data_IF_619574961156
#
_entry.id   IF_619574961156
#
_cell.length_a   1.000
_cell.length_b   1.000
_cell.length_c   1.000
_cell.angle_alpha   90.00
_cell.angle_beta   90.00
_cell.angle_gamma   90.00
#
_symmetry.space_group_name_H-M   'P 1'
#
loop_
_entity.id
_entity.type
_entity.pdbx_description
1 polymer ?
#
# COMPACT_ATOMS: atom_id res chain seq x y z
N UNK A 1 -1.93 -9.86 -4.88
CA UNK A 1 -3.26 -11.10 -4.85
C UNK A 1 -4.72 -10.40 -4.74
N UNK A 2 -4.45 -8.99 -3.85
CA UNK A 2 -5.80 -8.12 -4.35
C UNK A 2 -6.58 -7.90 -5.21
N UNK A 3 -5.98 -7.35 -6.17
CA UNK A 3 -7.28 -7.00 -7.69
C UNK A 3 -7.72 -8.38 -7.87
N UNK A 4 -7.43 -9.62 -8.15
CA UNK A 4 -7.98 -11.17 -7.92
C UNK A 4 -9.07 -11.12 -7.88
N UNK A 5 -9.19 -10.73 -6.03
CA UNK A 5 -10.68 -10.74 -5.55
C UNK A 5 -11.70 -9.88 -5.63
N UNK A 6 -11.10 -8.98 -6.53
CA UNK A 6 -12.29 -7.27 -7.11
C UNK A 6 -13.39 -7.65 -7.88
N UNK A 7 -13.36 -8.63 -8.65
CA UNK A 7 -14.29 -8.97 -9.30
C UNK A 7 -15.43 -10.30 -8.11
N UNK A 8 -14.33 -11.01 -7.35
CA UNK A 8 -15.11 -11.71 -6.73
C UNK A 8 -16.22 -11.00 -5.56
N UNK A 9 -15.31 -9.88 -4.83
CA UNK A 9 -16.17 -9.40 -3.92
C UNK A 9 -17.33 -8.31 -4.51
N UNK A 10 -16.92 -8.09 -5.74
CA UNK A 10 -18.07 -7.12 -6.52
C UNK A 10 -19.13 -7.89 -6.48
N UNK A 11 -19.16 -9.52 -6.41
CA UNK A 11 -20.89 -10.15 -6.77
C UNK A 11 -21.20 -10.14 -5.55
N UNK A 12 -20.47 -10.12 -4.21
CA UNK A 12 -21.40 -10.16 -2.95
C UNK A 12 -22.11 -8.58 -2.86
N UNK A 13 -21.12 -7.68 -2.71
CA UNK A 13 -21.52 -6.31 -2.42
C UNK A 13 -20.46 -5.46 -2.47
N UNK A 14 -21.06 -3.85 -3.40
CA UNK A 14 -19.85 -3.17 -3.20
C UNK A 14 -20.27 -1.54 -2.17
N UNK A 15 -19.80 -1.48 -1.69
CA UNK A 15 -20.19 -0.28 -0.24
C UNK A 15 -19.41 0.91 -0.28
N UNK A 16 -19.33 1.75 -0.81
CA UNK A 16 -18.74 3.25 -0.96
C UNK A 16 -18.57 4.18 0.87
N UNK A 17 -17.87 4.56 1.17
CA UNK A 17 -17.48 5.81 2.20
C UNK A 17 -18.20 6.91 1.76
N UNK A 18 -19.27 7.12 2.92
CA UNK A 18 -19.79 8.78 2.75
C UNK A 18 -18.45 9.43 2.81
N UNK A 19 -17.98 10.24 1.63
CA UNK A 19 -16.83 11.24 1.94
C UNK A 19 -15.41 10.42 1.42
N UNK A 20 -15.69 9.50 1.06
CA UNK A 20 -14.87 8.67 0.45
C UNK A 20 -13.89 7.77 1.39
N UNK A 21 -13.29 7.49 0.58
CA UNK A 21 -12.28 6.09 1.67
C UNK A 21 -11.06 7.35 2.68
N UNK A 22 -10.82 8.52 3.00
CA UNK A 22 -9.87 9.38 3.65
C UNK A 22 -10.80 9.51 4.65
N UNK A 23 -12.24 9.09 5.02
CA UNK A 23 -13.01 9.74 5.92
C UNK A 23 -12.55 8.49 6.92
N UNK A 24 -13.05 7.03 6.40
CA UNK A 24 -12.53 5.81 7.14
C UNK A 24 -11.78 6.63 7.70
N UNK A 25 -10.22 6.78 7.59
CA UNK A 25 -8.65 6.88 7.88
C UNK A 25 -8.88 7.61 9.23
N UNK A 26 -9.53 8.57 8.77
CA UNK A 26 -9.76 9.46 9.53
C UNK A 26 -10.64 8.99 11.20
N UNK A 27 -11.57 8.39 10.65
CA UNK A 27 -12.18 8.38 11.63
C UNK A 27 -11.75 7.11 12.61
N UNK A 28 -10.83 6.44 12.22
CA UNK A 28 -9.90 5.46 12.89
C UNK A 28 -9.06 5.86 13.59
N UNK A 29 -8.31 6.82 13.32
CA UNK A 29 -7.69 7.50 13.53
C UNK A 29 -8.30 8.56 14.76
N UNK A 30 -9.29 9.62 14.83
CA UNK A 30 -10.36 9.73 15.99
C UNK A 30 -10.64 8.97 17.11
N UNK A 31 -10.94 7.46 16.47
CA UNK A 31 -11.32 6.35 17.84
C UNK A 31 -10.08 5.87 17.84
N UNK A 32 -8.91 5.94 17.57
CA UNK A 32 -7.88 5.46 18.72
C UNK A 32 -7.03 6.53 19.29
N UNK A 33 -7.41 7.99 18.73
CA UNK A 33 -6.88 9.49 19.72
C UNK A 33 -8.21 9.19 20.94
N UNK A 34 -9.17 8.69 20.70
CA UNK A 34 -10.22 8.79 21.86
C UNK A 34 -10.15 7.66 23.21
N UNK A 35 -9.24 6.53 22.51
CA UNK A 35 -8.87 5.90 23.12
C UNK A 35 -7.29 5.78 24.04
N UNK A 36 -6.84 7.12 23.58
CA UNK A 36 -5.73 7.70 24.56
C UNK A 36 -4.27 7.19 23.25
N UNK A 37 -4.21 7.26 22.44
CA UNK A 37 -3.40 6.89 21.28
C UNK A 37 -2.63 8.42 20.98
N UNK A 38 -1.58 8.71 20.93
CA UNK A 38 -0.93 9.46 20.54
C UNK A 38 -0.39 9.63 19.11
N UNK A 39 -0.83 10.08 17.80
CA UNK A 39 -0.49 9.67 16.38
C UNK A 39 0.58 10.94 16.08
N UNK A 40 1.75 10.63 15.79
CA UNK A 40 3.07 11.51 15.16
C UNK A 40 2.58 11.63 14.27
N UNK A 41 2.74 12.24 13.34
CA UNK A 41 2.76 12.67 11.52
C UNK A 41 4.52 13.26 11.42
N UNK A 42 5.02 13.14 10.36
CA UNK A 42 6.60 13.93 9.89
C UNK A 42 7.51 13.03 10.60
N UNK A 43 7.74 11.84 11.60
CA UNK A 43 8.54 11.73 12.32
C UNK A 43 8.68 10.27 11.90
N UNK A 44 9.67 10.34 10.64
CA UNK A 44 10.26 8.96 10.12
C UNK A 44 11.33 8.23 11.67
N UNK A 45 10.99 6.94 11.18
CA UNK A 45 12.07 5.66 12.18
C UNK A 45 12.73 5.62 11.42
N UNK A 46 14.18 5.72 11.94
CA UNK A 46 15.40 5.50 11.12
C UNK A 46 16.45 4.54 11.81
N UNK A 47 15.32 3.88 13.20
CA UNK A 47 16.38 3.14 13.49
C UNK A 47 15.44 2.18 15.07
N UNK A 48 15.54 0.72 15.11
CA UNK A 48 15.12 0.35 15.93
C UNK A 48 16.04 0.00 17.19
N UNK A 49 15.66 -0.04 18.18
CA UNK A 49 16.52 0.26 19.67
C UNK A 49 16.19 -1.56 20.05
N UNK A 50 17.44 -2.29 20.25
CA UNK A 50 17.99 -3.28 21.02
C UNK A 50 18.26 -3.28 22.11
N UNK A 51 17.98 -4.05 23.78
CA UNK A 51 18.49 -3.80 24.87
C UNK A 51 18.93 -5.37 24.64
N UNK A 52 19.75 -6.18 25.10
CA UNK A 52 20.04 -7.54 25.61
C UNK A 52 19.51 -8.53 24.13
N UNK A 53 19.33 -8.24 23.16
CA UNK A 53 18.53 -8.63 22.12
C UNK A 53 16.71 -8.96 22.20
N UNK A 54 16.62 -7.96 22.95
CA UNK A 54 14.94 -7.51 23.00
C UNK A 54 14.52 -5.88 22.66
N UNK A 55 13.63 -6.23 21.88
CA UNK A 55 13.71 -4.38 21.73
C UNK A 55 12.81 -3.39 22.83
N UNK A 56 13.60 -2.14 22.53
CA UNK A 56 13.72 -1.44 23.45
C UNK A 56 12.83 -0.07 23.08
N UNK A 57 12.76 0.16 22.00
CA UNK A 57 12.14 1.50 21.36
C UNK A 57 12.48 1.28 19.68
N UNK A 58 12.50 2.98 19.48
CA UNK A 58 12.75 3.56 18.23
C UNK A 58 13.58 4.57 18.03
N UNK A 59 14.36 4.83 16.99
CA UNK A 59 15.23 6.19 16.88
C UNK A 59 14.67 7.03 15.72
N UNK A 60 14.07 8.14 15.38
CA UNK A 60 13.24 8.89 14.65
C UNK A 60 14.81 9.36 13.62
N UNK A 61 14.68 9.52 12.54
CA UNK A 61 15.84 10.90 11.62
C UNK A 61 16.48 11.79 12.34
N UNK A 62 15.17 12.42 13.11
CA UNK A 62 16.60 13.58 13.91
C UNK A 62 16.87 13.03 15.11
N UNK A 63 16.86 12.33 15.08
CA UNK A 63 17.78 11.59 16.62
C UNK A 63 16.43 11.49 17.65
N UNK A 64 15.60 11.88 18.00
CA UNK A 64 14.77 11.62 18.87
C UNK A 64 14.79 9.92 19.19
N UNK A 65 14.82 9.58 20.34
CA UNK A 65 14.60 8.55 21.04
C UNK A 65 13.27 8.26 21.77
N UNK A 66 12.80 7.32 21.00
CA UNK A 66 11.06 6.72 21.87
C UNK A 66 10.84 5.27 22.78
N UNK A 67 11.19 5.14 23.82
CA UNK A 67 11.15 4.15 24.44
C UNK A 67 9.80 3.46 24.15
N UNK A 68 10.07 2.07 24.08
CA UNK A 68 8.80 1.09 23.77
C UNK A 68 9.13 -0.62 24.07
N UNK A 69 8.04 -0.92 24.88
CA UNK A 69 8.55 -2.38 25.13
C UNK A 69 7.92 -3.40 23.71
N UNK A 70 7.43 -2.95 23.07
CA UNK A 70 6.41 -4.01 21.75
C UNK A 70 6.87 -2.57 20.81
N UNK A 71 7.50 -3.00 19.41
CA UNK A 71 6.99 -2.22 18.39
C UNK A 71 6.05 -2.91 17.43
N UNK A 72 5.22 -2.45 16.53
CA UNK A 72 4.78 -3.17 15.56
C UNK A 72 4.93 -2.24 14.41
N UNK A 73 5.77 -3.03 13.16
CA UNK A 73 5.91 -2.44 11.85
C UNK A 73 4.97 -2.39 11.10
N UNK A 74 4.77 -1.27 10.84
CA UNK A 74 3.43 -1.32 9.37
C UNK A 74 4.21 -1.14 8.21
N UNK A 75 5.35 -0.88 7.86
CA UNK A 75 6.07 -0.44 6.49
C UNK A 75 6.20 -1.97 5.62
N UNK A 76 7.22 -1.83 4.78
CA UNK A 76 7.41 -2.82 3.48
C UNK A 76 8.24 -3.97 4.41
N UNK A 77 7.75 -4.85 4.38
CA UNK A 77 8.89 -5.49 5.34
C UNK A 77 9.94 -6.39 4.61
N UNK A 78 10.25 -5.87 3.35
CA UNK A 78 11.36 -5.97 2.63
C UNK A 78 12.32 -4.86 3.08
N UNK A 79 12.31 -3.66 3.73
CA UNK A 79 12.48 -2.94 3.75
C UNK A 79 13.50 -2.99 5.35
N UNK A 80 12.55 -4.05 6.04
CA UNK A 80 13.51 -4.37 7.17
C UNK A 80 14.80 -5.42 6.82
N UNK A 81 14.48 -6.53 6.02
CA UNK A 81 15.02 -7.27 5.47
C UNK A 81 16.25 -6.75 4.58
N UNK A 82 16.31 -5.47 3.95
CA UNK A 82 17.13 -4.83 3.47
C UNK A 82 17.97 -4.02 4.24
N UNK A 83 17.98 -3.77 5.81
CA UNK A 83 18.53 -2.98 6.69
C UNK A 83 17.98 -1.53 6.13
N UNK A 84 17.44 -1.31 5.67
CA UNK A 84 16.59 0.34 5.60
C UNK A 84 16.45 0.96 6.67
N UNK A 85 15.96 0.13 8.04
CA UNK A 85 15.28 0.61 9.02
C UNK A 85 16.37 0.48 10.01
N UNK A 86 17.24 -0.62 10.34
CA UNK A 86 18.59 -1.05 10.85
C UNK A 86 19.08 -2.50 10.71
N UNK A 87 20.39 -2.63 10.75
CA UNK A 87 21.31 -3.86 10.29
C UNK A 87 21.44 -4.92 11.39
N UNK A 88 20.72 -4.70 12.64
CA UNK A 88 20.59 -5.97 13.34
C UNK A 88 19.54 -6.39 13.54
N UNK A 89 18.33 -5.57 12.99
CA UNK A 89 16.83 -6.44 12.74
C UNK A 89 17.05 -7.25 11.75
N UNK A 90 17.43 -6.70 10.34
CA UNK A 90 17.61 -7.77 9.50
C UNK A 90 18.19 -8.93 9.49
N UNK A 91 19.70 -9.08 10.54
CA UNK A 91 20.47 -10.46 11.09
C UNK A 91 18.97 -11.14 11.70
N UNK A 92 18.23 -10.49 12.71
CA UNK A 92 17.50 -11.42 13.06
C UNK A 92 16.47 -11.99 12.64
N UNK A 93 15.81 -10.71 11.45
CA UNK A 93 14.64 -11.86 10.95
C UNK A 93 14.44 -12.90 10.24
N UNK A 94 15.89 -13.02 9.46
CA UNK A 94 16.32 -14.71 8.69
C UNK A 94 15.69 -14.77 7.40
N UNK A 95 15.08 -13.90 6.82
CA UNK A 95 14.13 -14.24 5.40
C UNK A 95 14.81 -14.47 4.27
N UNK A 96 14.51 -14.71 3.58
CA UNK A 96 15.17 -14.69 2.19
C UNK A 96 14.79 -13.21 1.82
N UNK A 97 16.10 -12.72 0.81
CA UNK A 97 16.31 -11.36 0.36
C UNK A 97 15.58 -10.83 -0.83
N UNK A 98 14.79 -11.92 -1.48
CA UNK A 98 14.33 -12.23 -2.87
C UNK A 98 12.51 -13.06 -2.96
N UNK A 99 11.68 -11.93 -2.39
CA UNK A 99 10.09 -12.25 -2.79
C UNK A 99 9.96 -11.90 -4.47
N UNK A 100 9.36 -12.01 -5.22
CA UNK A 100 8.52 -11.67 -6.36
C UNK A 100 7.49 -11.07 -6.22
N UNK A 101 7.72 -9.77 -6.35
CA UNK A 101 7.00 -8.79 -5.78
C UNK A 101 5.81 -8.92 -6.55
N UNK A 102 4.76 -8.07 -6.40
CA UNK A 102 3.57 -7.55 -7.07
C UNK A 102 3.58 -6.94 -8.18
N UNK A 103 2.78 -6.91 -9.05
CA UNK A 103 2.70 -5.35 -10.16
C UNK A 103 2.05 -4.59 -9.28
N UNK A 104 3.11 -3.32 -9.51
CA UNK A 104 2.53 -2.09 -9.72
C UNK A 104 1.34 -1.41 -10.34
N UNK A 105 1.01 -0.19 -10.10
CA UNK A 105 -0.10 0.64 -11.00
C UNK A 105 0.43 2.01 -11.71
N UNK A 106 0.52 2.32 -13.09
CA UNK A 106 0.53 3.47 -13.15
C UNK A 106 -0.96 4.14 -13.22
N UNK A 107 -0.94 5.32 -12.62
CA UNK A 107 -2.07 6.07 -11.79
C UNK A 107 -2.48 7.47 -12.42
N UNK A 108 -3.11 8.14 -12.89
CA UNK A 108 -3.44 9.44 -13.20
C UNK A 108 -4.75 9.66 -12.46
N UNK A 109 -4.55 11.37 -11.61
CA UNK A 109 -5.87 11.28 -10.56
C UNK A 109 -5.99 13.07 -11.45
N UNK A 110 -7.63 13.56 -11.68
CA UNK A 110 -7.73 15.13 -12.59
C UNK A 110 -9.11 15.03 -12.12
N UNK A 111 -9.76 16.34 -12.95
CA UNK A 111 -11.12 16.84 -12.61
C UNK A 111 -11.11 16.84 -14.31
N UNK A 112 -11.94 16.33 -14.96
CA UNK A 112 -12.54 16.35 -16.13
C UNK A 112 -14.24 15.64 -16.61
N UNK A 113 -14.69 16.59 -17.49
CA UNK A 113 -15.99 16.13 -18.22
C UNK A 113 -16.08 14.89 -19.48
N UNK A 114 -16.73 13.85 -18.74
CA UNK A 114 -16.55 12.97 -19.45
C UNK A 114 -17.81 13.38 -20.41
N UNK A 115 -18.09 12.83 -21.70
CA UNK A 115 -19.18 12.58 -22.87
C UNK A 115 -19.06 11.05 -23.48
N UNK A 116 -20.20 11.17 -24.15
CA UNK A 116 -20.20 9.81 -24.92
C UNK A 116 -20.73 8.36 -24.86
N UNK A 117 -20.75 8.31 -23.18
CA UNK A 117 -21.34 6.88 -22.61
C UNK A 117 -21.63 7.75 -21.15
N UNK A 118 -22.44 6.98 -20.09
CA UNK A 118 -22.27 6.91 -19.10
C UNK A 118 -21.43 6.26 -18.23
N UNK A 119 -20.54 6.99 -17.19
CA UNK A 119 -19.49 6.38 -16.52
C UNK A 119 -20.23 5.37 -14.92
N UNK A 120 -20.24 4.42 -14.61
CA UNK A 120 -20.31 3.70 -12.97
C UNK A 120 -19.46 4.45 -12.37
N UNK A 121 -19.43 4.32 -10.60
CA UNK A 121 -18.54 4.57 -10.01
C UNK A 121 -17.00 3.81 -10.35
N UNK A 122 -16.78 3.00 -10.63
CA UNK A 122 -15.97 2.00 -10.88
C UNK A 122 -16.51 1.32 -12.37
N UNK A 123 -14.98 1.37 -13.18
CA UNK A 123 -15.10 1.17 -14.82
C UNK A 123 -14.21 0.44 -15.07
N UNK A 124 -14.03 -0.50 -15.63
CA UNK A 124 -13.28 -1.67 -16.32
C UNK A 124 -12.97 -1.37 -17.62
N UNK A 125 -12.05 -0.90 -18.85
CA UNK A 125 -12.05 -0.63 -20.10
C UNK A 125 -10.79 -2.29 -20.56
N UNK A 126 -11.13 -3.10 -21.39
CA UNK A 126 -10.58 -4.32 -21.13
C UNK A 126 -10.01 -3.64 -23.09
N UNK A 127 -8.71 -4.09 -23.14
CA UNK A 127 -7.88 -3.69 -24.77
C UNK A 127 -8.10 -4.55 -25.60
N UNK A 128 -8.20 -4.59 -26.59
CA UNK A 128 -8.48 -5.59 -27.46
C UNK A 128 -8.42 -7.52 -27.07
N UNK A 129 -9.40 -7.98 -27.38
CA UNK A 129 -8.81 -10.07 -27.16
C UNK A 129 -7.99 -10.43 -27.43
N UNK A 130 -7.53 -10.14 -28.81
CA UNK A 130 -6.20 -10.86 -29.51
C UNK A 130 -4.99 -10.47 -28.60
N UNK A 131 -5.50 -9.01 -27.74
CA UNK A 131 -3.78 -8.83 -27.21
C UNK A 131 -4.15 -8.89 -25.71
N UNK A 132 -5.23 -9.45 -24.94
CA UNK A 132 -5.01 -9.82 -23.86
C UNK A 132 -3.90 -10.30 -22.88
N UNK A 133 -3.70 -11.10 -23.33
CA UNK A 133 -2.03 -12.07 -23.02
C UNK A 133 -0.58 -11.27 -22.84
N UNK A 134 -0.58 -10.63 -24.21
CA UNK A 134 0.37 -9.52 -24.52
C UNK A 134 0.83 -8.89 -23.86
N UNK A 135 -1.11 -8.33 -22.85
CA UNK A 135 -0.99 -7.12 -21.55
C UNK A 135 0.37 -7.57 -20.49
N UNK A 136 0.10 -8.96 -20.25
CA UNK A 136 0.70 -9.81 -19.34
C UNK A 136 1.81 -10.25 -19.94
N UNK A 137 2.36 -10.31 -20.75
CA UNK A 137 4.07 -10.97 -21.50
C UNK A 137 4.72 -9.63 -21.32
N UNK A 138 4.03 -8.34 -21.65
CA UNK A 138 4.77 -7.26 -21.30
C UNK A 138 5.42 -6.63 -20.10
N UNK A 139 4.12 -6.69 -18.95
CA UNK A 139 4.36 -6.42 -17.54
C UNK A 139 5.09 -7.49 -17.13
N UNK A 140 5.71 -8.69 -17.49
CA UNK A 140 6.28 -9.67 -16.77
C UNK A 140 7.54 -9.34 -17.04
N UNK A 141 7.71 -8.63 -18.18
CA UNK A 141 9.22 -7.68 -18.42
C UNK A 141 9.35 -6.20 -17.55
N UNK A 142 8.52 -6.13 -17.49
CA UNK A 142 8.75 -4.73 -16.95
C UNK A 142 8.11 -3.44 -17.59
N UNK A 143 7.38 -4.16 -18.92
CA UNK A 143 7.40 -2.64 -19.67
C UNK A 143 5.66 -2.70 -19.35
N UNK A 144 5.19 -1.48 -19.75
CA UNK A 144 3.77 -0.79 -20.27
C UNK A 144 3.30 -1.53 -21.68
N UNK A 145 2.16 -2.12 -21.83
CA UNK A 145 1.31 -2.73 -23.16
C UNK A 145 0.78 -1.56 -23.61
N UNK A 146 1.21 -1.60 -24.65
CA UNK A 146 0.67 -0.87 -26.06
C UNK A 146 -1.09 -0.61 -26.03
N UNK A 147 -2.02 -1.50 -25.33
CA UNK A 147 -3.18 -1.84 -25.03
C UNK A 147 -3.20 -2.12 -24.30
N UNK A 148 -3.29 -1.44 -22.91
CA UNK A 148 -3.56 -1.29 -21.50
C UNK A 148 -4.85 -1.91 -21.08
N UNK A 149 -5.32 -2.40 -20.51
CA UNK A 149 -6.16 -2.38 -19.48
C UNK A 149 -6.65 -1.57 -18.20
N UNK A 150 -7.53 -0.42 -18.53
CA UNK A 150 -7.74 0.56 -17.79
C UNK A 150 -8.96 0.67 -17.17
N UNK A 151 -8.75 1.27 -15.78
CA UNK A 151 -9.58 1.09 -14.80
C UNK A 151 -9.83 2.29 -14.21
N UNK A 152 -10.93 3.13 -14.53
CA UNK A 152 -11.81 4.38 -13.67
C UNK A 152 -12.62 4.58 -12.77
N UNK A 153 -11.59 5.05 -11.74
CA UNK A 153 -13.02 5.49 -11.16
C UNK A 153 -13.47 6.81 -11.01
N UNK A 154 -14.89 6.95 -11.38
CA UNK A 154 -15.28 8.21 -11.41
C UNK A 154 -16.05 8.57 -10.47
N UNK A 155 -15.51 9.25 -9.92
CA UNK A 155 -15.90 10.55 -8.44
C UNK A 155 -16.23 11.34 -8.49
#
# INVERSE_FOLDING_TARGET
ATLMLVSHVEREAVWQVEGGMHRLAQVLAGCAQGQGVRLRYGCDVGRLLLADGRISGVVLTDGERLPADIVVFNGDAQALNLGLVDEPVRRALGVPTQVQRSLSALTWHGEAQASGFELSHHNVFFGPPVGYRAEFEALAIGRLPEAPTVYVCAQ
#
